data_IF_533718200953
#
_entry.id   IF_533718200953
#
_cell.length_a   1.000
_cell.length_b   1.000
_cell.length_c   1.000
_cell.angle_alpha   90.00
_cell.angle_beta   90.00
_cell.angle_gamma   90.00
#
_symmetry.space_group_name_H-M   'P 1'
#
loop_
_entity.id
_entity.type
_entity.pdbx_description
1 polymer ?
#
# COMPACT_ATOMS: atom_id res chain seq x y z
N UNK A 1 -45.88 14.26 -30.99
CA UNK A 1 -45.10 14.10 -29.49
C UNK A 1 -45.04 12.64 -29.41
N UNK A 2 -45.48 11.29 -28.91
CA UNK A 2 -45.43 10.33 -29.25
C UNK A 2 -43.96 9.40 -29.56
N UNK A 3 -44.21 9.73 -30.96
CA UNK A 3 -42.55 9.74 -31.95
C UNK A 3 -41.20 9.93 -30.73
N UNK A 4 -41.27 11.03 -30.69
CA UNK A 4 -39.78 11.88 -30.09
C UNK A 4 -39.72 10.57 -28.60
N UNK A 5 -40.78 10.69 -27.66
CA UNK A 5 -40.97 9.66 -26.42
C UNK A 5 -40.06 8.42 -26.75
N UNK A 6 -40.58 7.74 -27.75
CA UNK A 6 -40.39 6.44 -28.11
C UNK A 6 -38.65 6.41 -28.77
N UNK A 7 -38.31 7.31 -28.87
CA UNK A 7 -37.00 7.40 -29.48
C UNK A 7 -35.82 7.66 -28.32
N UNK A 8 -36.59 8.38 -26.92
CA UNK A 8 -35.80 8.63 -25.76
C UNK A 8 -35.97 7.93 -25.16
N UNK A 9 -36.82 7.13 -24.75
CA UNK A 9 -36.81 6.09 -24.24
C UNK A 9 -35.71 4.40 -24.50
N UNK A 10 -35.86 3.97 -26.09
CA UNK A 10 -35.17 3.57 -26.94
C UNK A 10 -33.10 3.74 -26.74
N UNK A 11 -32.90 4.68 -26.38
CA UNK A 11 -31.40 5.42 -26.18
C UNK A 11 -31.29 5.32 -25.04
N UNK A 12 -32.34 5.51 -23.80
CA UNK A 12 -31.78 5.40 -22.16
C UNK A 12 -31.65 4.08 -21.94
N UNK A 13 -32.56 3.19 -22.60
CA UNK A 13 -32.63 1.56 -22.35
C UNK A 13 -30.91 0.64 -23.23
N UNK A 14 -30.52 1.36 -24.23
CA UNK A 14 -29.61 1.06 -24.89
C UNK A 14 -28.16 1.52 -24.31
N UNK A 15 -27.93 2.62 -24.01
CA UNK A 15 -27.14 3.30 -23.18
C UNK A 15 -26.77 2.83 -21.52
N UNK A 16 -28.03 2.11 -20.83
CA UNK A 16 -28.27 1.08 -19.60
C UNK A 16 -27.58 -0.30 -19.82
N UNK A 17 -28.17 -0.99 -21.17
CA UNK A 17 -27.75 -1.85 -22.01
C UNK A 17 -26.21 -1.81 -22.29
N UNK A 18 -25.96 -0.67 -22.62
CA UNK A 18 -24.13 -0.77 -22.67
C UNK A 18 -23.53 -0.20 -21.58
N UNK A 19 -23.98 0.08 -20.32
CA UNK A 19 -23.32 0.76 -19.04
C UNK A 19 -23.38 -0.81 -18.66
N UNK A 20 -24.54 -2.19 -18.55
CA UNK A 20 -24.41 -2.87 -17.75
C UNK A 20 -23.81 -3.67 -18.47
N UNK A 21 -23.49 -3.90 -20.09
CA UNK A 21 -22.80 -5.07 -20.60
C UNK A 21 -21.01 -4.41 -20.54
N UNK A 22 -20.91 -3.01 -20.24
CA UNK A 22 -19.70 -2.60 -19.84
C UNK A 22 -18.96 -3.07 -18.79
N UNK A 23 -20.31 -2.65 -17.97
CA UNK A 23 -19.61 -3.50 -16.15
C UNK A 23 -20.15 -4.96 -15.93
N UNK A 24 -20.43 -5.41 -17.24
CA UNK A 24 -20.90 -6.87 -17.11
C UNK A 24 -19.33 -7.57 -17.56
N UNK A 25 -19.08 -6.96 -18.45
CA UNK A 25 -17.76 -7.40 -19.25
C UNK A 25 -16.31 -7.23 -18.31
N UNK A 26 -16.69 -6.26 -17.26
CA UNK A 26 -16.18 -6.39 -15.55
C UNK A 26 -16.23 -6.98 -14.69
N UNK A 27 -16.02 -8.37 -14.85
CA UNK A 27 -16.41 -9.48 -13.85
C UNK A 27 -15.91 -10.12 -12.83
N UNK A 28 -14.90 -8.44 -12.54
CA UNK A 28 -13.73 -8.50 -11.19
C UNK A 28 -13.85 -6.97 -10.65
N UNK A 29 -14.91 -6.26 -10.15
CA UNK A 29 -15.05 -5.07 -9.61
C UNK A 29 -15.37 -5.52 -7.94
N UNK A 30 -14.33 -6.16 -7.51
CA UNK A 30 -14.73 -5.87 -5.39
C UNK A 30 -15.37 -4.59 -5.58
N UNK A 31 -16.50 -5.00 -5.03
CA UNK A 31 -17.20 -3.76 -4.10
C UNK A 31 -16.54 -2.31 -2.94
N UNK A 32 -15.48 -3.60 -2.85
CA UNK A 32 -14.73 -2.27 -1.69
C UNK A 32 -13.99 -1.33 -2.34
N UNK A 33 -13.60 -1.59 -3.84
CA UNK A 33 -13.10 -0.76 -4.71
C UNK A 33 -13.49 0.38 -5.26
N UNK A 34 -14.97 0.35 -5.06
CA UNK A 34 -15.75 1.92 -5.24
C UNK A 34 -15.32 2.94 -4.63
N UNK A 35 -15.14 4.22 -5.22
CA UNK A 35 -14.75 5.35 -4.29
C UNK A 35 -15.81 5.76 -3.36
N UNK A 36 -17.14 5.39 -3.19
CA UNK A 36 -18.01 5.97 -2.42
C UNK A 36 -17.78 5.01 -1.27
N UNK A 37 -17.31 3.68 -1.33
CA UNK A 37 -17.21 2.86 -0.37
C UNK A 37 -16.29 2.91 0.20
N UNK A 38 -14.95 3.27 -0.30
CA UNK A 38 -13.85 3.79 0.41
C UNK A 38 -14.09 4.58 0.98
N UNK A 39 -14.43 5.86 0.92
CA UNK A 39 -14.57 6.90 1.59
C UNK A 39 -15.51 7.03 2.99
N UNK A 40 -16.81 5.70 2.43
CA UNK A 40 -17.77 5.90 3.31
C UNK A 40 -16.93 4.83 4.38
N UNK A 41 -16.21 4.19 4.35
CA UNK A 41 -15.88 3.22 5.63
C UNK A 41 -14.65 4.44 6.08
N UNK A 42 -13.82 5.75 5.47
CA UNK A 42 -13.00 6.17 5.98
C UNK A 42 -14.01 6.91 7.24
N UNK A 43 -14.83 7.80 6.39
CA UNK A 43 -15.66 8.67 7.42
C UNK A 43 -15.98 8.21 8.43
N UNK A 44 -16.85 6.94 8.74
CA UNK A 44 -17.67 6.24 9.43
C UNK A 44 -16.35 5.61 10.59
N UNK A 45 -15.56 5.14 10.22
CA UNK A 45 -14.42 5.00 11.13
C UNK A 45 -14.22 6.04 12.19
N UNK A 46 -13.84 7.32 11.37
CA UNK A 46 -13.30 8.78 11.92
C UNK A 46 -14.23 8.73 12.95
N UNK A 47 -15.39 8.96 12.37
CA UNK A 47 -16.37 9.34 13.29
C UNK A 47 -16.80 8.39 14.54
N UNK A 48 -16.68 6.79 14.44
CA UNK A 48 -16.83 6.45 15.58
C UNK A 48 -15.72 6.27 16.61
N UNK A 49 -14.09 6.86 15.80
CA UNK A 49 -13.11 6.90 17.09
C UNK A 49 -13.35 8.17 17.40
N UNK A 50 -13.42 9.07 16.82
CA UNK A 50 -14.02 10.62 17.53
C UNK A 50 -14.93 10.74 18.30
N UNK A 51 -15.88 10.31 18.75
CA UNK A 51 -16.79 9.38 18.99
C UNK A 51 -17.01 8.64 20.05
N UNK A 52 -15.77 7.83 20.58
CA UNK A 52 -15.71 7.10 21.52
C UNK A 52 -14.21 7.62 22.11
N UNK A 53 -13.39 8.60 21.94
CA UNK A 53 -12.53 9.75 22.32
C UNK A 53 -13.66 10.76 22.96
N UNK A 54 -14.72 11.48 22.79
CA UNK A 54 -15.27 12.56 23.20
C UNK A 54 -16.36 11.81 24.38
N UNK A 55 -16.63 10.48 24.25
CA UNK A 55 -17.95 9.99 25.40
C UNK A 55 -17.48 9.30 26.54
N UNK A 56 -16.01 8.76 25.75
CA UNK A 56 -15.58 7.88 27.19
C UNK A 56 -14.32 8.55 27.94
N UNK A 57 -14.10 8.97 27.95
CA UNK A 57 -13.34 10.24 28.34
C UNK A 57 -14.04 11.35 29.08
N UNK A 58 -15.13 11.39 29.03
CA UNK A 58 -15.62 13.24 29.34
C UNK A 58 -15.80 13.06 31.04
N UNK A 59 -15.81 12.17 31.64
CA UNK A 59 -16.63 11.69 33.01
C UNK A 59 -15.37 11.39 33.88
N UNK A 60 -14.34 11.15 33.14
CA UNK A 60 -13.01 10.86 33.88
C UNK A 60 -12.27 12.03 34.36
N UNK A 61 -11.64 12.21 35.81
CA UNK A 61 -10.69 14.06 35.59
C UNK A 61 -9.37 13.46 34.94
N UNK A 62 -9.63 14.44 34.19
CA UNK A 62 -8.09 14.71 32.97
C UNK A 62 -6.99 14.17 33.94
N UNK A 63 -5.88 13.60 34.04
CA UNK A 63 -4.35 13.12 34.31
C UNK A 63 -4.61 12.32 35.60
N UNK A 64 -6.19 11.81 36.07
CA UNK A 64 -5.81 10.65 37.27
C UNK A 64 -5.50 9.69 36.36
N UNK A 65 -4.94 8.40 37.50
CA UNK A 65 -4.75 7.40 37.20
C UNK A 65 -5.90 6.15 36.37
N UNK A 66 -6.91 6.61 36.78
CA UNK A 66 -7.90 6.32 36.41
C UNK A 66 -8.36 6.96 34.68
N UNK A 67 -8.13 8.09 34.04
CA UNK A 67 -7.69 8.89 32.59
C UNK A 67 -6.98 7.79 32.05
N UNK A 68 -5.41 7.64 32.50
CA UNK A 68 -4.97 7.16 31.57
C UNK A 68 -5.17 5.96 30.95
N UNK A 69 -5.18 5.04 32.33
CA UNK A 69 -5.87 3.71 31.67
C UNK A 69 -6.92 3.59 31.25
N UNK A 70 -7.91 4.62 31.32
CA UNK A 70 -9.19 4.70 29.83
C UNK A 70 -8.49 5.25 28.62
N UNK A 71 -7.41 5.80 28.27
CA UNK A 71 -6.97 6.50 27.61
C UNK A 71 -6.70 5.41 26.53
N UNK A 72 -5.80 4.59 27.51
CA UNK A 72 -4.93 4.17 26.88
C UNK A 72 -5.61 2.52 26.60
N UNK A 73 -7.06 2.03 26.93
CA UNK A 73 -8.25 1.13 26.29
C UNK A 73 -8.43 2.33 25.37
N UNK A 74 -8.60 3.17 25.26
CA UNK A 74 -9.61 4.14 23.95
C UNK A 74 -8.48 3.65 22.74
N UNK A 75 -7.21 3.82 23.22
CA UNK A 75 -6.18 4.15 21.79
C UNK A 75 -6.19 2.68 21.22
N UNK A 76 -6.23 1.70 21.94
CA UNK A 76 -6.02 0.83 21.43
C UNK A 76 -7.43 -0.27 20.53
N UNK A 77 -8.61 0.16 21.56
CA UNK A 77 -9.78 -0.37 20.09
C UNK A 77 -9.68 0.75 19.05
N UNK A 78 -9.48 2.22 19.32
CA UNK A 78 -9.35 3.12 17.81
C UNK A 78 -8.26 2.45 17.26
N UNK A 79 -6.95 2.08 17.59
CA UNK A 79 -6.15 1.74 16.68
C UNK A 79 -6.04 0.53 15.67
N UNK A 80 -7.38 -0.28 16.74
CA UNK A 80 -7.74 -1.24 15.55
C UNK A 80 -8.89 -1.45 14.73
N UNK A 81 -9.48 -0.09 14.91
CA UNK A 81 -10.46 0.06 14.18
C UNK A 81 -9.70 0.66 12.48
N UNK A 82 -8.59 1.62 12.94
CA UNK A 82 -7.55 2.39 11.92
C UNK A 82 -7.05 0.93 10.83
N UNK A 83 -6.67 0.07 12.04
CA UNK A 83 -5.83 -1.03 10.80
C UNK A 83 -6.87 -1.59 10.08
N UNK A 84 -7.65 -2.22 10.65
CA UNK A 84 -9.24 -2.75 10.16
C UNK A 84 -9.43 -1.96 8.64
N UNK A 85 -9.88 -0.41 8.84
CA UNK A 85 -9.87 0.66 7.61
C UNK A 85 -8.65 0.14 6.84
N UNK A 86 -7.55 0.34 7.28
CA UNK A 86 -6.03 0.45 6.45
C UNK A 86 -6.04 -1.08 5.56
N UNK A 87 -6.49 -2.31 6.36
CA UNK A 87 -6.95 -3.38 6.00
C UNK A 87 -7.35 -3.47 4.43
N UNK A 88 -9.42 -3.17 4.67
CA UNK A 88 -10.25 -3.34 3.77
C UNK A 88 -9.88 -2.07 2.90
N UNK A 89 -9.39 -0.76 2.96
CA UNK A 89 -9.01 0.23 1.80
C UNK A 89 -7.53 -0.16 1.11
N UNK A 90 -6.54 -1.12 1.66
CA UNK A 90 -5.55 -1.63 0.84
C UNK A 90 -4.80 -0.07 0.51
N UNK A 91 -4.01 -0.42 -0.09
CA UNK A 91 -3.18 0.97 -0.96
C UNK A 91 -1.86 1.55 -0.17
N UNK A 92 -2.67 2.97 -0.64
CA UNK A 92 -2.56 4.24 0.15
C UNK A 92 -2.82 3.84 1.68
N UNK A 93 -3.70 3.49 2.62
CA UNK A 93 -3.84 3.27 3.50
C UNK A 93 -3.29 2.53 4.13
N UNK A 94 -2.47 1.10 3.65
CA UNK A 94 -1.68 0.31 4.34
C UNK A 94 -0.32 1.19 4.58
N UNK A 95 0.07 2.21 3.34
CA UNK A 95 1.54 2.53 3.43
C UNK A 95 1.17 3.47 4.07
N UNK A 96 0.31 4.05 4.63
CA UNK A 96 -0.33 5.60 5.76
C UNK A 96 0.42 4.94 6.93
N UNK A 97 -0.75 3.87 7.27
CA UNK A 97 -0.49 2.74 8.16
C UNK A 97 0.81 2.46 8.89
N UNK A 98 1.81 1.93 7.83
CA UNK A 98 2.87 1.27 7.80
C UNK A 98 3.60 2.29 8.70
N UNK A 99 3.71 3.86 8.19
CA UNK A 99 4.40 5.06 7.95
C UNK A 99 4.07 5.27 9.71
N UNK A 100 2.89 5.16 10.18
CA UNK A 100 2.26 5.38 11.65
C UNK A 100 2.85 3.64 12.32
N UNK A 101 3.02 2.69 12.09
CA UNK A 101 3.35 1.98 12.85
C UNK A 101 4.96 1.87 13.35
N UNK A 102 5.91 2.69 12.20
CA UNK A 102 7.08 2.86 12.67
C UNK A 102 7.28 4.14 13.72
N UNK A 103 6.20 4.74 13.94
CA UNK A 103 6.35 6.39 14.91
C UNK A 103 6.24 5.80 16.19
N UNK A 104 7.30 4.82 17.36
CA UNK A 104 7.22 3.87 18.18
C UNK A 104 7.43 5.41 19.06
N UNK A 105 8.11 6.76 19.09
CA UNK A 105 8.26 7.21 20.13
C UNK A 105 7.31 9.05 19.89
N UNK A 106 6.52 8.57 18.92
CA UNK A 106 5.67 9.72 18.46
C UNK A 106 4.31 9.35 18.93
N UNK A 107 3.64 8.10 18.99
CA UNK A 107 2.43 8.02 18.92
C UNK A 107 2.33 7.21 20.11
N UNK A 108 1.07 7.22 20.56
CA UNK A 108 0.95 5.88 21.43
C UNK A 108 1.45 4.52 21.04
N UNK A 109 1.88 3.57 22.48
CA UNK A 109 2.00 2.48 22.10
C UNK A 109 1.30 1.81 21.04
N UNK A 110 -0.35 1.67 21.76
CA UNK A 110 -1.31 1.13 21.30
C UNK A 110 -1.33 1.45 19.68
N UNK A 111 -1.55 2.59 19.39
CA UNK A 111 -1.25 2.93 17.78
C UNK A 111 0.10 1.78 17.29
N UNK A 112 1.11 1.89 17.04
CA UNK A 112 1.90 1.79 16.86
C UNK A 112 2.42 -0.14 16.45
N UNK A 113 1.93 -0.51 18.12
CA UNK A 113 1.87 -2.00 17.78
C UNK A 113 0.94 -2.63 17.62
N UNK A 114 -0.11 -2.00 16.98
CA UNK A 114 -1.21 -2.32 16.34
C UNK A 114 -0.62 -2.06 15.06
N UNK A 115 -0.56 -0.94 14.49
CA UNK A 115 -0.44 -0.90 13.10
C UNK A 115 1.06 -1.29 12.36
N UNK A 116 2.19 -1.85 13.13
CA UNK A 116 3.01 -2.75 12.94
C UNK A 116 2.54 -4.43 12.18
N UNK A 117 1.38 -4.87 12.32
CA UNK A 117 1.11 -5.94 11.43
C UNK A 117 0.89 -5.77 9.56
N UNK A 118 0.31 -4.20 9.96
CA UNK A 118 0.38 -4.08 8.12
C UNK A 118 1.71 -4.06 7.55
N UNK A 119 3.00 -3.78 7.78
CA UNK A 119 4.21 -4.33 7.41
C UNK A 119 4.14 -5.87 6.95
N UNK A 120 3.70 -7.20 7.59
CA UNK A 120 3.64 -7.98 7.15
C UNK A 120 2.10 -8.71 6.12
N UNK A 121 1.05 -7.97 6.38
CA UNK A 121 -0.07 -8.24 5.79
C UNK A 121 -0.06 -7.17 4.61
N UNK A 122 0.47 -7.46 3.59
CA UNK A 122 0.05 -6.69 2.31
C UNK A 122 -0.74 -7.74 1.64
N UNK A 123 -1.79 -7.06 0.61
CA UNK A 123 -3.02 -7.75 -0.16
C UNK A 123 -2.31 -8.31 -1.55
N UNK A 124 -2.67 -9.47 -2.07
CA UNK A 124 -1.89 -9.84 -3.17
C UNK A 124 -3.33 -9.44 -4.44
N UNK A 125 -2.97 -8.79 -5.61
CA UNK A 125 -3.28 -9.12 -6.77
C UNK A 125 -3.10 -9.93 -7.39
N UNK A 126 -4.44 -10.40 -8.27
CA UNK A 126 -4.59 -11.63 -8.59
C UNK A 126 -3.69 -11.35 -10.18
N UNK A 127 -3.36 -12.48 -10.41
CA UNK A 127 -2.33 -12.99 -11.82
C UNK A 127 -3.17 -12.03 -13.03
N UNK A 128 -4.28 -12.49 -13.20
CA UNK A 128 -5.06 -11.59 -13.98
C UNK A 128 -4.22 -9.88 -14.03
N UNK A 129 -4.46 -9.28 -12.88
CA UNK A 129 -4.33 -8.09 -12.67
C UNK A 129 -2.99 -8.07 -12.94
N UNK A 130 -1.96 -8.72 -12.40
CA UNK A 130 -0.29 -8.92 -12.72
C UNK A 130 0.24 -8.76 -14.54
N UNK A 131 -0.95 -9.79 -15.16
CA UNK A 131 -0.89 -9.84 -16.53
C UNK A 131 -1.30 -8.92 -17.32
N UNK A 132 -2.16 -8.16 -16.73
CA UNK A 132 -2.67 -6.98 -17.40
C UNK A 132 -1.73 -5.85 -16.87
N UNK A 133 -1.54 -5.11 -15.67
CA UNK A 133 -0.07 -4.01 -15.93
C UNK A 133 0.83 -4.10 -16.42
N UNK A 134 1.44 -5.50 -16.54
CA UNK A 134 2.50 -5.94 -17.47
C UNK A 134 2.68 -5.66 -19.29
N UNK A 135 0.78 -5.79 -19.37
CA UNK A 135 0.83 -5.81 -21.03
C UNK A 135 0.75 -4.64 -21.36
N UNK A 136 0.16 -3.58 -20.42
CA UNK A 136 -0.38 -2.23 -20.36
C UNK A 136 0.87 -1.35 -20.18
N UNK A 137 2.18 -2.15 -19.31
CA UNK A 137 3.39 -0.73 -19.74
C UNK A 137 4.16 -1.49 -20.45
N UNK A 138 4.64 -2.71 -20.79
CA UNK A 138 5.86 -3.39 -21.11
C UNK A 138 4.84 -3.42 -22.71
N UNK A 139 3.71 -3.41 -23.30
CA UNK A 139 3.16 -4.01 -24.96
C UNK A 139 3.53 -5.04 -25.00
N UNK A 140 3.45 -6.05 -24.12
CA UNK A 140 3.79 -7.18 -24.47
C UNK A 140 3.09 -8.86 -23.40
N UNK A 141 2.89 -9.88 -23.48
CA UNK A 141 2.39 -10.45 -22.87
C UNK A 141 3.71 -11.41 -21.70
N UNK A 142 3.51 -11.62 -21.01
CA UNK A 142 4.88 -12.67 -20.20
C UNK A 142 5.38 -13.82 -20.64
N UNK A 143 4.60 -14.43 -21.54
CA UNK A 143 5.35 -15.57 -22.46
C UNK A 143 6.62 -15.28 -23.36
N UNK A 144 6.35 -13.35 -23.96
CA UNK A 144 7.16 -13.16 -24.98
C UNK A 144 7.70 -12.39 -24.16
N UNK A 145 8.13 -12.12 -22.63
CA UNK A 145 9.15 -11.37 -22.43
C UNK A 145 10.32 -12.30 -21.40
N UNK A 146 9.90 -13.46 -20.94
CA UNK A 146 9.62 -14.26 -19.89
C UNK A 146 9.96 -16.03 -20.31
N UNK A 147 10.66 -17.04 -20.15
CA UNK A 147 11.11 -17.84 -20.56
C UNK A 147 10.28 -18.62 -19.55
N UNK A 148 10.02 -18.26 -18.25
CA UNK A 148 9.19 -18.64 -17.38
C UNK A 148 8.98 -17.46 -15.96
N UNK A 149 7.74 -17.59 -15.66
CA UNK A 149 7.99 -16.41 -14.87
C UNK A 149 6.54 -17.70 -13.44
N UNK A 150 7.06 -17.33 -12.44
CA UNK A 150 6.21 -17.65 -11.23
C UNK A 150 5.07 -16.78 -10.96
N UNK A 151 4.16 -17.71 -11.38
CA UNK A 151 2.47 -16.78 -10.97
C UNK A 151 2.70 -16.65 -8.97
N UNK A 152 2.97 -17.70 -8.31
CA UNK A 152 3.32 -17.39 -6.60
C UNK A 152 4.23 -15.93 -6.74
N UNK A 153 3.82 -15.04 -5.91
CA UNK A 153 4.63 -13.80 -5.57
C UNK A 153 5.59 -14.35 -4.58
N UNK A 154 6.90 -14.07 -4.80
CA UNK A 154 8.05 -14.11 -3.25
C UNK A 154 7.46 -13.28 -2.37
N UNK A 155 6.84 -11.95 -2.52
CA UNK A 155 6.47 -11.31 -1.58
C UNK A 155 5.34 -10.35 -1.63
N UNK A 156 4.69 -9.77 -0.76
CA UNK A 156 3.58 -8.71 -1.38
C UNK A 156 4.42 -6.87 -0.58
N UNK A 157 4.17 -5.82 -0.86
CA UNK A 157 4.62 -4.89 -0.31
C UNK A 157 3.28 -3.91 -0.22
N UNK A 158 3.20 -3.07 0.20
CA UNK A 158 1.88 -1.99 0.04
C UNK A 158 1.06 -1.60 -1.18
N UNK A 159 2.45 -1.35 -1.86
CA UNK A 159 1.81 -0.59 -3.67
C UNK A 159 2.15 -1.62 -4.43
N UNK A 160 2.66 -2.99 -4.30
CA UNK A 160 3.18 -3.86 -5.11
C UNK A 160 3.61 -5.22 -4.56
N UNK A 161 3.57 -6.18 -5.97
CA UNK A 161 3.92 -7.60 -5.69
C UNK A 161 5.42 -7.81 -6.57
N UNK A 162 6.08 -8.87 -5.76
CA UNK A 162 7.51 -9.41 -6.70
C UNK A 162 6.60 -10.87 -7.31
N UNK A 163 7.67 -10.73 -8.22
CA UNK A 163 7.62 -12.05 -8.84
C UNK A 163 9.14 -12.67 -9.32
N UNK A 164 9.50 -14.19 -9.41
CA UNK A 164 10.27 -14.53 -9.89
C UNK A 164 10.06 -14.70 -11.59
N UNK A 165 10.83 -14.72 -11.80
CA UNK A 165 10.92 -14.66 -13.84
C UNK A 165 12.18 -15.27 -14.72
N UNK A 166 12.61 -15.57 -15.44
CA UNK A 166 13.82 -15.78 -16.17
C UNK A 166 13.44 -15.41 -17.67
N UNK A 167 14.76 -14.12 -17.98
CA UNK A 167 14.39 -14.08 -19.43
C UNK A 167 15.02 -15.29 -20.53
N UNK A 168 15.29 -14.61 -21.70
CA UNK A 168 15.19 -15.26 -23.01
C UNK A 168 16.78 -15.81 -22.89
N UNK A 169 17.44 -14.81 -21.87
CA UNK A 169 18.78 -14.91 -22.16
C UNK A 169 19.60 -15.79 -20.94
N UNK A 170 18.45 -16.51 -19.91
CA UNK A 170 18.64 -17.12 -18.94
C UNK A 170 19.11 -16.56 -17.90
N UNK A 171 19.30 -15.72 -17.89
CA UNK A 171 18.96 -14.56 -16.37
C UNK A 171 17.95 -14.61 -15.77
N UNK A 172 18.11 -14.91 -14.19
CA UNK A 172 16.73 -14.70 -13.34
C UNK A 172 17.10 -13.58 -12.66
N UNK A 173 15.73 -12.91 -12.74
CA UNK A 173 14.87 -11.55 -12.29
C UNK A 173 14.04 -11.35 -11.41
N UNK A 174 13.63 -10.69 -10.69
CA UNK A 174 12.52 -10.48 -9.58
C UNK A 174 11.67 -9.23 -10.41
N UNK A 175 10.63 -9.47 -10.88
CA UNK A 175 9.36 -8.85 -11.40
C UNK A 175 8.79 -7.99 -10.47
N UNK A 176 9.24 -6.53 -10.07
CA UNK A 176 8.29 -5.87 -8.99
C UNK A 176 6.61 -4.82 -10.12
N UNK A 177 5.80 -5.22 -9.54
CA UNK A 177 4.50 -4.78 -10.17
C UNK A 177 3.59 -4.15 -9.56
N UNK A 178 3.38 -3.30 -9.78
CA UNK A 178 2.49 -2.24 -9.32
C UNK A 178 1.28 -2.66 -9.21
N UNK A 179 0.31 -2.81 -7.98
CA UNK A 179 -1.11 -2.82 -7.72
C UNK A 179 -1.49 -1.96 -8.83
N UNK A 180 -2.99 -2.52 -9.91
CA UNK A 180 -2.99 -1.30 -11.05
C UNK A 180 -4.26 -0.35 -10.34
N UNK A 181 -4.92 -1.00 -8.73
CA UNK A 181 -6.25 0.72 -8.43
C UNK A 181 -5.05 1.49 -7.89
N UNK A 182 -4.03 1.24 -7.35
CA UNK A 182 -3.35 2.50 -5.94
C UNK A 182 -2.46 3.58 -6.76
N UNK A 183 -2.25 3.56 -8.01
CA UNK A 183 -2.17 4.85 -8.81
C UNK A 183 -3.35 5.41 -9.06
N UNK A 184 -4.20 4.83 -9.65
CA UNK A 184 -5.58 6.14 -9.58
C UNK A 184 -6.01 6.33 -8.65
N UNK A 185 -5.89 5.69 -7.38
CA UNK A 185 -7.03 5.64 -6.08
C UNK A 185 -6.03 6.81 -5.13
N UNK A 186 -4.24 6.37 -5.27
CA UNK A 186 -3.69 7.53 -4.33
C UNK A 186 -3.59 9.05 -4.04
N UNK A 187 -4.16 10.05 -4.96
CA UNK A 187 -4.66 11.00 -4.89
C UNK A 187 -5.66 11.19 -4.33
N UNK A 188 -6.72 10.99 -4.17
CA UNK A 188 -8.01 10.70 -3.85
C UNK A 188 -8.09 10.01 -2.58
N UNK A 189 -7.25 9.16 -1.98
CA UNK A 189 -6.98 8.84 -0.75
C UNK A 189 -6.32 9.62 0.06
N UNK A 190 -5.69 10.52 -0.40
CA UNK A 190 -4.59 11.58 0.49
C UNK A 190 -5.26 12.78 0.67
N UNK A 191 -6.19 12.86 -0.40
CA UNK A 191 -7.04 14.12 -0.42
C UNK A 191 -8.42 13.91 0.61
N UNK A 192 -8.80 12.66 0.98
CA UNK A 192 -9.72 11.85 2.31
C UNK A 192 -8.83 12.09 3.42
N UNK A 193 -7.44 11.51 3.17
CA UNK A 193 -6.97 11.42 4.59
C UNK A 193 -7.04 12.88 4.80
N UNK A 194 -6.61 13.75 4.39
CA UNK A 194 -6.42 15.33 4.40
C UNK A 194 -7.71 16.20 5.12
N UNK A 195 -8.67 15.88 4.53
CA UNK A 195 -9.97 16.44 5.02
C UNK A 195 -10.66 16.04 6.14
N UNK A 196 -10.22 14.24 6.24
CA UNK A 196 -10.83 13.64 7.76
C UNK A 196 -9.54 14.17 9.19
N UNK A 197 -8.40 14.59 9.08
CA UNK A 197 -7.29 14.86 9.49
C UNK A 197 -7.53 16.36 10.06
N UNK A 198 -8.23 17.01 9.26
CA UNK A 198 -8.62 18.27 9.44
C UNK A 198 -9.57 18.74 10.04
N UNK A 199 -10.77 17.78 9.84
CA UNK A 199 -12.03 17.19 10.47
C UNK A 199 -11.92 17.40 11.86
N UNK A 200 -10.60 16.06 11.91
CA UNK A 200 -10.63 15.19 13.59
C UNK A 200 -9.84 16.58 14.26
N UNK A 201 -9.25 17.52 14.02
CA UNK A 201 -8.65 18.85 14.56
C UNK A 201 -9.30 19.75 14.77
N UNK A 202 -10.62 20.10 14.20
CA UNK A 202 -11.62 20.65 14.78
C UNK A 202 -12.36 20.20 16.25
N UNK A 203 -12.29 18.97 16.35
CA UNK A 203 -12.96 17.73 17.65
C UNK A 203 -11.74 18.29 18.36
N UNK A 204 -10.31 18.10 18.11
CA UNK A 204 -9.29 17.71 18.94
C UNK A 204 -8.35 18.53 18.19
N UNK A 205 -7.87 19.96 19.17
CA UNK A 205 -6.98 21.12 18.32
C UNK A 205 -5.64 20.51 18.86
N UNK A 206 -5.11 19.90 19.64
CA UNK A 206 -4.22 19.23 20.01
C UNK A 206 -3.92 18.34 18.95
N UNK A 207 -5.03 17.74 18.38
CA UNK A 207 -4.16 16.51 17.19
C UNK A 207 -3.67 16.99 16.30
N UNK A 208 -2.27 17.10 16.07
CA UNK A 208 -1.33 18.18 15.10
C UNK A 208 -0.59 16.67 14.50
N UNK A 209 -1.69 16.29 13.43
CA UNK A 209 -1.39 15.56 12.23
C UNK A 209 -1.13 15.24 10.76
N UNK A 210 -1.28 16.78 10.53
CA UNK A 210 -1.26 17.23 9.07
C UNK A 210 0.23 17.15 8.34
N UNK A 211 1.14 17.06 8.94
CA UNK A 211 2.52 17.21 8.71
C UNK A 211 2.59 15.64 8.13
N UNK A 212 1.70 14.69 8.95
CA UNK A 212 1.94 13.36 8.42
C UNK A 212 1.40 12.71 7.24
N UNK A 213 0.21 13.48 6.55
CA UNK A 213 -0.51 13.66 5.37
C UNK A 213 0.38 14.82 3.99
N UNK A 214 1.29 15.53 4.70
CA UNK A 214 2.51 16.46 3.73
C UNK A 214 3.27 15.95 3.25
N UNK A 215 3.87 14.69 4.75
CA UNK A 215 4.53 13.66 3.94
C UNK A 215 4.16 12.48 2.92
N UNK A 216 3.12 12.17 3.41
CA UNK A 216 2.59 11.08 2.10
C UNK A 216 1.98 11.56 1.44
N UNK A 217 1.67 12.81 1.13
CA UNK A 217 1.69 14.01 -0.25
C UNK A 217 2.95 13.83 -0.96
N UNK A 218 3.96 14.21 -0.88
CA UNK A 218 4.80 14.28 -1.22
C UNK A 218 6.07 12.82 -1.66
N UNK A 219 5.67 11.97 -0.72
CA UNK A 219 6.39 10.78 -0.60
C UNK A 219 6.19 9.87 -1.84
N UNK A 220 4.38 9.91 -1.63
CA UNK A 220 3.50 8.72 -2.26
C UNK A 220 4.06 8.61 -4.01
N UNK A 221 3.94 9.99 -4.15
CA UNK A 221 3.99 9.63 -5.92
C UNK A 221 5.78 9.36 -6.42
N UNK A 222 6.67 9.68 -5.66
CA UNK A 222 7.83 8.92 -5.58
C UNK A 222 8.11 7.99 -5.52
N UNK A 223 7.50 7.03 -4.90
CA UNK A 223 7.12 5.73 -4.44
C UNK A 223 6.29 5.40 -5.46
N UNK A 224 5.06 5.26 -6.50
CA UNK A 224 4.40 4.70 -7.29
C UNK A 224 5.05 5.29 -8.61
N UNK A 225 6.06 6.12 -8.81
CA UNK A 225 6.95 5.68 -10.08
C UNK A 225 8.32 5.09 -9.55
N UNK A 226 8.55 3.82 -10.15
CA UNK A 226 9.16 2.81 -9.56
C UNK A 226 10.86 3.16 -10.30
N UNK A 227 10.73 4.16 -11.43
CA UNK A 227 11.79 4.66 -12.04
C UNK A 227 12.68 5.54 -11.42
N UNK A 228 12.01 6.10 -10.17
CA UNK A 228 12.90 6.76 -9.24
C UNK A 228 13.26 5.85 -8.41
N UNK A 229 12.69 4.93 -7.78
CA UNK A 229 13.30 3.51 -6.82
C UNK A 229 14.26 3.12 -7.58
N UNK A 230 14.53 2.51 -8.83
CA UNK A 230 15.67 1.70 -9.70
C UNK A 230 16.77 3.29 -9.42
N UNK A 231 16.58 4.13 -9.81
CA UNK A 231 17.47 5.44 -9.60
C UNK A 231 18.32 5.52 -8.12
N UNK A 232 17.28 5.57 -7.34
CA UNK A 232 17.82 5.40 -6.29
C UNK A 232 18.30 4.26 -5.72
N UNK A 233 18.40 2.77 -6.42
CA UNK A 233 18.97 1.86 -5.87
C UNK A 233 20.00 1.96 -6.62
N UNK A 234 20.46 2.62 -8.16
CA UNK A 234 21.94 2.63 -8.78
C UNK A 234 22.35 3.62 -7.62
N UNK A 235 22.17 4.83 -7.33
CA UNK A 235 22.97 5.50 -6.50
C UNK A 235 23.09 4.83 -5.05
N UNK A 236 22.25 4.29 -4.56
CA UNK A 236 22.40 3.56 -3.06
C UNK A 236 24.00 2.56 -3.74
N UNK A 237 24.14 2.04 -4.71
CA UNK A 237 25.05 0.92 -5.19
C UNK A 237 26.34 1.76 -5.22
N UNK A 238 26.10 3.04 -6.19
CA UNK A 238 27.64 3.51 -5.80
C UNK A 238 27.89 4.11 -4.69
N UNK A 239 27.19 4.61 -3.88
CA UNK A 239 27.58 5.43 -2.49
C UNK A 239 28.34 3.79 -1.50
N UNK A 240 27.41 2.96 -1.61
CA UNK A 240 28.11 1.59 -0.97
C UNK A 240 29.09 0.76 -1.55
N UNK A 241 29.44 1.21 -2.71
CA UNK A 241 30.01 0.50 -3.68
C UNK A 241 31.69 -0.29 -2.79
N UNK A 242 31.65 0.09 -1.72
CA UNK A 242 33.10 0.27 -0.78
C UNK A 242 32.94 -0.84 0.74
N UNK A 243 31.77 -0.99 0.43
CA UNK A 243 31.18 -2.41 1.18
C UNK A 243 31.25 -3.85 0.63
N UNK A 244 32.32 -4.93 0.61
CA UNK A 244 32.55 -5.88 -0.37
C UNK A 244 31.23 -7.02 0.06
N UNK A 245 31.11 -7.08 1.41
CA UNK A 245 29.51 -7.96 1.90
C UNK A 245 28.29 -7.06 1.36
N UNK A 246 28.13 -5.81 0.93
CA UNK A 246 26.29 -5.22 0.30
C UNK A 246 26.57 -5.76 -1.28
N UNK A 247 25.10 -6.22 -1.74
CA UNK A 247 25.17 -6.02 -2.86
C UNK A 247 24.01 -5.47 -2.93
N UNK A 248 23.62 -4.32 -4.09
CA UNK A 248 22.78 -4.09 -4.18
C UNK A 248 22.33 -4.48 -6.18
N UNK A 249 21.10 -5.18 -6.07
CA UNK A 249 20.60 -5.85 -7.53
C UNK A 249 20.34 -4.50 -8.77
N UNK A 250 21.17 -5.02 -9.54
CA UNK A 250 21.36 -4.35 -10.73
C UNK A 250 19.53 -4.18 -11.16
N UNK A 251 19.49 -2.90 -11.57
CA UNK A 251 17.71 -2.72 -12.83
C UNK A 251 18.74 -2.85 -14.15
N UNK A 252 17.41 -3.77 -14.61
CA UNK A 252 16.76 -4.17 -15.74
C UNK A 252 15.64 -2.87 -16.42
N UNK A 253 16.67 -1.74 -17.25
CA UNK A 253 15.76 -0.68 -17.80
C UNK A 253 15.52 -0.65 -18.98
N UNK A 254 15.50 -1.67 -19.13
CA UNK A 254 15.10 -1.74 -20.88
C UNK A 254 13.75 -2.87 -20.92
N UNK A 255 13.15 -2.79 -19.54
CA UNK A 255 12.17 -3.89 -18.97
C UNK A 255 11.14 -3.14 -17.38
N UNK A 256 11.84 -1.99 -17.44
CA UNK A 256 10.81 -1.21 -16.41
C UNK A 256 10.22 -0.06 -16.96
N UNK A 257 9.22 0.41 -16.30
CA UNK A 257 8.39 1.58 -16.65
C UNK A 257 7.82 2.19 -14.87
N UNK A 258 7.14 2.85 -15.07
CA UNK A 258 6.79 3.61 -14.16
C UNK A 258 6.14 2.39 -13.08
N UNK A 259 5.42 1.41 -13.03
CA UNK A 259 4.48 0.31 -12.67
C UNK A 259 5.77 -1.19 -12.83
N UNK A 260 6.19 -1.61 -13.20
CA UNK A 260 6.81 -2.79 -13.53
C UNK A 260 8.27 -2.31 -13.40
N UNK A 261 8.71 -2.74 -12.41
CA UNK A 261 10.23 -2.79 -12.12
C UNK A 261 11.26 -4.26 -12.15
N UNK A 262 11.98 -4.13 -13.11
CA UNK A 262 12.97 -5.62 -13.01
C UNK A 262 14.30 -5.36 -12.52
N UNK A 263 14.69 -6.29 -11.38
CA UNK A 263 15.77 -6.52 -11.15
C UNK A 263 16.39 -7.70 -10.84
N UNK A 264 17.99 -7.43 -11.24
CA UNK A 264 18.66 -9.21 -10.75
C UNK A 264 18.01 -9.66 -9.63
N UNK A 265 17.65 -10.99 -9.56
CA UNK A 265 17.40 -11.66 -8.43
C UNK A 265 18.30 -12.30 -7.97
N UNK A 266 18.30 -11.94 -6.15
CA UNK A 266 18.92 -11.87 -5.61
C UNK A 266 19.14 -13.13 -4.39
N UNK A 267 19.59 -14.57 -4.68
CA UNK A 267 18.82 -15.50 -3.42
C UNK A 267 19.39 -15.18 -2.28
N UNK A 268 18.66 -14.92 -1.00
CA UNK A 268 18.89 -15.16 0.40
C UNK A 268 17.71 -15.29 1.43
N UNK A 269 17.93 -15.37 3.08
CA UNK A 269 16.80 -15.01 3.87
C UNK A 269 16.57 -13.56 4.13
N UNK A 270 16.04 -13.13 4.92
CA UNK A 270 15.40 -12.07 5.57
C UNK A 270 16.13 -11.74 6.76
N UNK A 271 16.49 -10.46 6.92
CA UNK A 271 17.32 -9.68 7.87
C UNK A 271 17.04 -10.31 9.14
N UNK A 272 15.65 -10.55 9.87
CA UNK A 272 14.79 -10.99 10.67
C UNK A 272 14.90 -12.64 10.67
N UNK A 273 15.40 -13.56 9.77
CA UNK A 273 15.55 -15.11 9.80
C UNK A 273 15.78 -15.56 10.65
N UNK A 274 16.20 -15.36 12.01
CA UNK A 274 17.53 -15.93 12.52
C UNK A 274 17.59 -17.65 12.56
N UNK A 275 16.65 -18.22 12.29
CA UNK A 275 16.84 -19.76 11.47
C UNK A 275 18.05 -19.82 10.36
N UNK A 276 17.40 -18.96 9.41
CA UNK A 276 18.11 -18.79 7.98
C UNK A 276 20.10 -18.67 8.64
N UNK A 277 19.84 -17.34 9.19
CA UNK A 277 21.43 -17.08 9.75
C UNK A 277 22.16 -18.23 10.30
N UNK A 278 21.26 -18.77 11.53
CA UNK A 278 22.48 -20.04 11.79
C UNK A 278 22.49 -21.00 10.96
N UNK A 279 21.76 -21.25 10.32
CA UNK A 279 21.79 -22.32 9.39
C UNK A 279 23.06 -22.29 7.97
N UNK A 280 22.91 -20.99 8.11
CA UNK A 280 23.95 -20.74 7.29
C UNK A 280 25.33 -20.03 7.76
N UNK A 281 25.44 -20.22 9.25
CA UNK A 281 26.72 -19.62 9.90
C UNK A 281 26.92 -18.03 9.23
N UNK A 282 25.97 -16.97 9.58
CA UNK A 282 25.87 -15.88 9.53
C UNK A 282 26.14 -15.00 11.32
N UNK A 283 26.97 -14.46 11.18
CA UNK A 283 27.05 -13.87 12.40
C UNK A 283 26.33 -12.78 12.65
N UNK A 284 25.49 -12.45 13.65
CA UNK A 284 24.28 -11.47 13.54
C UNK A 284 24.56 -10.00 13.75
N UNK A 285 26.39 -10.20 14.88
CA UNK A 285 27.26 -9.18 15.65
C UNK A 285 28.26 -8.63 14.51
N UNK A 286 28.53 -9.36 13.47
CA UNK A 286 29.55 -9.19 12.46
C UNK A 286 28.86 -7.83 11.95
N UNK A 287 27.73 -7.24 11.46
CA UNK A 287 27.08 -6.43 10.36
C UNK A 287 27.22 -5.44 11.65
N UNK A 288 27.39 -5.01 12.93
CA UNK A 288 27.64 -4.13 13.68
C UNK A 288 29.01 -3.66 13.99
N UNK A 289 29.93 -4.11 13.17
CA UNK A 289 31.48 -3.95 13.84
C UNK A 289 32.18 -2.60 12.63
N UNK A 290 31.58 -2.49 11.45
CA UNK A 290 31.31 -1.23 10.45
C UNK A 290 30.29 -0.74 10.25
#
# INVERSE_FOLDING_TARGET
>A
MARRALKLASWTSMALAASGFYLYSKEYLDLNDFGAVRVGRAVATTAVISYDYLTSLRRVPYGSKEYLQLRSKVHLRSARRLCELCCANRGTFIKVGQHLGALDYLLPEEYTSTLKVLHSQAPQSSMQEVRQVIREDLGKEIHDLFVSFDDTPLGAASLAQVHKAVLHDGRTVAVKVQHPKVQAQSSKDILLMEVLVLAVKQLFPEFEFMWLVDEAKKNLPLELDFLNEGRNAEKVAQMLKHFDFLKVPRIHWELSTKRVLLMEFVDGGQVNDRDYMERNKIDVNEVTKH
#
